data_IF_062698723094
#
_entry.id   IF_062698723094
#
_cell.length_a   1.000
_cell.length_b   1.000
_cell.length_c   1.000
_cell.angle_alpha   90.00
_cell.angle_beta   90.00
_cell.angle_gamma   90.00
#
_symmetry.space_group_name_H-M   'P 1'
#
loop_
_entity.id
_entity.type
_entity.pdbx_description
1 polymer ?
#
# COMPACT_ATOMS: atom_id res chain seq x y z
N UNK A 1 -12.65 -2.45 -35.17
CA UNK A 1 -11.21 -1.40 -34.78
C UNK A 1 -11.87 -0.82 -33.55
N UNK A 2 -10.71 -0.71 -32.80
CA UNK A 2 -11.36 0.83 -31.95
C UNK A 2 -11.03 2.38 -32.63
N UNK A 3 -11.73 3.08 -32.35
CA UNK A 3 -11.76 4.33 -33.40
C UNK A 3 -10.74 5.12 -32.43
N UNK A 4 -10.06 5.94 -33.49
CA UNK A 4 -8.80 7.00 -33.17
C UNK A 4 -8.70 7.68 -31.93
N UNK A 5 -10.25 8.12 -31.85
CA UNK A 5 -10.45 8.59 -30.02
C UNK A 5 -10.58 7.83 -29.04
N UNK A 6 -11.12 6.69 -29.12
CA UNK A 6 -10.88 5.75 -28.41
C UNK A 6 -9.42 5.10 -28.08
N UNK A 7 -8.38 5.13 -28.94
CA UNK A 7 -7.33 4.73 -29.07
C UNK A 7 -6.14 5.62 -28.56
N UNK A 8 -6.31 7.12 -28.90
CA UNK A 8 -5.85 8.49 -27.41
C UNK A 8 -6.35 8.45 -26.26
N UNK A 9 -7.28 7.91 -26.15
CA UNK A 9 -7.71 8.00 -24.62
C UNK A 9 -7.34 6.83 -24.02
N UNK A 10 -6.98 5.45 -24.38
CA UNK A 10 -6.26 4.67 -24.18
C UNK A 10 -4.74 4.80 -24.01
N UNK A 11 -3.93 5.56 -24.63
CA UNK A 11 -2.65 6.01 -24.52
C UNK A 11 -2.39 6.62 -23.59
N UNK A 12 -3.18 7.96 -23.30
CA UNK A 12 -3.47 9.15 -22.60
C UNK A 12 -3.36 7.94 -20.42
N UNK A 13 -4.74 6.88 -20.84
CA UNK A 13 -4.90 6.75 -19.69
C UNK A 13 -3.99 5.69 -19.89
N UNK A 14 -2.72 4.90 -19.99
CA UNK A 14 -1.69 4.03 -20.21
C UNK A 14 -0.71 5.04 -19.71
N UNK A 15 -0.33 6.11 -20.40
CA UNK A 15 0.62 7.06 -19.71
C UNK A 15 0.52 7.51 -18.11
N UNK A 16 -0.74 7.95 -17.80
CA UNK A 16 -1.44 8.08 -16.77
C UNK A 16 -0.90 7.23 -15.53
N UNK A 17 -1.19 6.17 -15.75
CA UNK A 17 -0.97 4.90 -15.31
C UNK A 17 0.20 4.39 -14.67
N UNK A 18 1.26 4.76 -15.83
CA UNK A 18 2.14 4.59 -15.80
C UNK A 18 2.99 5.26 -14.84
N UNK A 19 2.45 6.83 -14.65
CA UNK A 19 3.43 7.58 -14.07
C UNK A 19 2.82 7.86 -12.21
N UNK A 20 1.16 7.25 -12.03
CA UNK A 20 0.96 6.92 -10.79
C UNK A 20 1.53 5.62 -10.54
N UNK A 21 1.57 4.60 -11.52
CA UNK A 21 2.35 3.38 -10.39
C UNK A 21 3.81 3.28 -10.14
N UNK A 22 4.49 4.71 -10.33
CA UNK A 22 5.95 4.78 -9.89
C UNK A 22 6.01 4.73 -8.95
N UNK A 23 7.21 4.03 -8.09
CA UNK A 23 7.32 4.13 -6.46
C UNK A 23 7.50 5.68 -5.96
N UNK A 24 6.12 5.99 -5.79
CA UNK A 24 6.14 7.32 -5.04
C UNK A 24 7.15 7.55 -3.79
N UNK A 25 8.40 8.02 -3.88
CA UNK A 25 9.35 8.36 -2.88
C UNK A 25 8.93 8.88 -1.53
N UNK A 26 7.68 9.63 -1.84
CA UNK A 26 7.16 10.39 -0.39
C UNK A 26 6.44 9.27 0.09
N UNK A 27 5.86 8.32 0.15
CA UNK A 27 5.21 6.94 0.44
C UNK A 27 6.35 6.07 1.10
N UNK A 28 7.61 5.81 0.48
CA UNK A 28 8.52 5.03 0.84
C UNK A 28 8.92 4.76 2.68
N UNK A 29 8.70 5.82 3.45
CA UNK A 29 8.67 6.23 4.81
C UNK A 29 6.87 5.50 5.60
N UNK A 30 6.25 5.63 4.71
CA UNK A 30 4.69 5.78 5.48
C UNK A 30 4.23 4.35 5.40
N UNK A 31 4.88 3.57 3.97
CA UNK A 31 4.82 2.04 3.86
C UNK A 31 5.19 1.35 5.24
N UNK A 32 3.87 0.59 5.64
CA UNK A 32 3.85 -0.25 6.92
C UNK A 32 5.25 -1.52 6.47
N UNK A 33 6.71 -1.79 7.16
CA UNK A 33 7.62 -2.49 6.73
C UNK A 33 7.33 -4.02 6.96
N UNK A 34 7.84 -4.79 6.95
CA UNK A 34 7.59 -6.08 7.09
C UNK A 34 7.14 -6.70 8.41
N UNK A 35 6.70 -7.84 8.60
CA UNK A 35 5.86 -8.35 9.86
C UNK A 35 6.65 -7.82 11.05
N UNK A 36 7.89 -8.43 11.02
CA UNK A 36 8.85 -8.55 11.47
C UNK A 36 9.28 -7.06 12.27
N UNK A 37 9.64 -6.15 11.48
CA UNK A 37 10.13 -4.92 11.71
C UNK A 37 8.73 -4.22 12.22
N UNK A 38 7.51 -4.68 11.94
CA UNK A 38 6.39 -4.35 12.86
C UNK A 38 6.53 -4.49 14.25
N UNK A 39 6.31 -5.84 13.97
CA UNK A 39 6.37 -6.32 15.42
C UNK A 39 7.40 -6.16 16.21
N UNK A 40 8.78 -5.69 16.13
CA UNK A 40 10.28 -5.37 16.61
C UNK A 40 9.85 -4.08 17.38
N UNK A 41 9.31 -3.07 16.36
CA UNK A 41 8.98 -1.97 16.86
C UNK A 41 8.08 -1.59 17.73
N UNK A 42 6.92 -2.56 18.26
CA UNK A 42 6.16 -2.30 18.63
C UNK A 42 6.41 -2.53 20.27
N UNK A 43 7.14 -3.72 20.25
CA UNK A 43 7.83 -4.71 21.37
C UNK A 43 8.87 -3.19 21.93
N UNK A 44 9.66 -2.98 21.17
CA UNK A 44 10.52 -1.96 22.16
C UNK A 44 9.56 -0.35 21.68
N UNK A 45 8.35 -0.15 22.07
CA UNK A 45 7.66 0.44 22.55
C UNK A 45 6.75 0.30 23.73
N UNK A 46 6.81 -1.12 24.44
CA UNK A 46 5.99 -1.41 25.07
C UNK A 46 4.75 -1.94 24.96
N UNK A 47 4.68 -2.01 23.84
CA UNK A 47 2.89 -2.64 23.11
C UNK A 47 2.94 -3.83 22.91
N UNK A 48 1.88 -4.46 22.93
CA UNK A 48 1.76 -5.98 22.54
C UNK A 48 1.89 -6.19 21.28
N UNK A 49 2.09 -7.77 21.26
CA UNK A 49 2.70 -8.28 19.63
C UNK A 49 1.70 -7.82 18.65
N UNK A 50 2.06 -7.65 17.64
CA UNK A 50 1.44 -7.57 16.25
C UNK A 50 0.33 -8.49 16.15
N UNK A 51 0.48 -9.68 16.45
CA UNK A 51 -0.34 -10.90 16.24
C UNK A 51 -1.91 -10.47 17.33
N UNK A 52 -1.23 -10.12 18.75
CA UNK A 52 -2.37 -9.65 19.81
C UNK A 52 -3.44 -8.78 19.45
N UNK A 53 -2.44 -7.64 18.67
CA UNK A 53 -3.19 -6.67 18.40
C UNK A 53 -4.10 -6.69 17.24
N UNK A 54 -3.72 -7.29 16.34
CA UNK A 54 -4.71 -7.45 15.59
C UNK A 54 -5.78 -8.55 15.73
N UNK A 55 -5.67 -9.31 16.57
CA UNK A 55 -6.47 -10.68 16.90
C UNK A 55 -7.64 -9.21 17.53
N UNK A 56 -7.44 -8.30 18.81
CA UNK A 56 -7.93 -7.52 19.35
C UNK A 56 -9.12 -6.54 18.58
N UNK A 57 -8.51 -6.26 17.75
CA UNK A 57 -9.39 -5.99 16.52
C UNK A 57 -10.22 -6.51 15.63
N UNK A 58 -10.89 -7.69 16.09
CA UNK A 58 -11.36 -8.42 14.79
C UNK A 58 -12.69 -8.43 15.79
N UNK A 59 -13.41 -7.81 14.74
CA UNK A 59 -15.05 -7.62 15.14
C UNK A 59 -15.85 -8.82 15.90
N UNK A 60 -15.23 -9.96 15.38
CA UNK A 60 -15.93 -11.03 15.95
C UNK A 60 -15.12 -11.79 17.20
N UNK A 61 -15.53 -10.43 18.40
CA UNK A 61 -15.06 -10.52 19.80
C UNK A 61 -16.57 -11.64 20.41
#
# INVERSE_FOLDING_TARGET
MADETTRRMAAIAAVLSIVESGDDASQRGRQRGEAWSQDHRRMNMGRSSLMNYRSNRSPWR
#
